data_IF_022742555197
#
_entry.id   IF_022742555197
#
_cell.length_a   1.000
_cell.length_b   1.000
_cell.length_c   1.000
_cell.angle_alpha   90.00
_cell.angle_beta   90.00
_cell.angle_gamma   90.00
#
_symmetry.space_group_name_H-M   'P 1'
#
loop_
_entity.id
_entity.type
_entity.pdbx_description
1 polymer ?
#
# COMPACT_ATOMS: atom_id res chain seq x y z
N UNK A 1 0.46 -5.29 13.91
CA UNK A 1 0.20 -6.53 13.26
C UNK A 1 -0.93 -7.17 13.40
N UNK A 2 -1.64 -7.51 14.16
CA UNK A 2 -2.53 -8.36 14.95
C UNK A 2 -3.72 -8.39 13.55
N UNK A 3 -3.91 -7.71 13.22
CA UNK A 3 -5.10 -7.27 12.42
C UNK A 3 -4.60 -7.76 10.89
N UNK A 4 -3.22 -7.39 10.45
CA UNK A 4 -2.84 -8.11 9.04
C UNK A 4 -2.53 -9.75 9.22
N UNK A 5 -2.24 -10.37 10.27
CA UNK A 5 -2.39 -11.40 10.98
C UNK A 5 -3.71 -12.52 10.98
N UNK A 6 -4.82 -11.16 11.55
CA UNK A 6 -6.03 -12.16 11.57
C UNK A 6 -6.63 -12.35 10.05
N UNK A 7 -6.48 -10.97 9.05
CA UNK A 7 -7.02 -11.37 7.88
C UNK A 7 -6.36 -12.17 6.92
N UNK A 8 -5.32 -12.47 7.00
CA UNK A 8 -4.21 -13.20 6.76
C UNK A 8 -4.05 -15.28 6.86
N UNK A 9 -4.46 -15.24 8.24
CA UNK A 9 -4.03 -16.91 9.08
C UNK A 9 -4.85 -17.73 7.78
N UNK A 10 -4.74 -18.70 8.46
CA UNK A 10 -5.56 -19.92 7.60
C UNK A 10 -6.14 -19.20 5.70
N UNK A 11 -5.94 -18.11 5.00
CA UNK A 11 -6.80 -18.12 4.60
C UNK A 11 -5.80 -18.47 2.82
N UNK A 12 -5.86 -18.80 1.70
CA UNK A 12 -5.75 -19.28 0.06
C UNK A 12 -5.29 -17.90 -0.01
N UNK A 13 -4.39 -17.53 -0.54
CA UNK A 13 -3.85 -16.26 -0.87
C UNK A 13 -2.88 -16.25 -2.34
N UNK A 14 -3.52 -15.12 -3.09
CA UNK A 14 -3.10 -14.78 -4.38
C UNK A 14 -2.33 -13.70 -4.27
N UNK A 15 -1.34 -13.31 -4.82
CA UNK A 15 -0.54 -12.19 -4.88
C UNK A 15 -0.29 -11.85 -6.91
N UNK A 16 -1.03 -10.94 -6.76
CA UNK A 16 -1.42 -10.38 -8.38
C UNK A 16 -0.56 -9.46 -8.67
N UNK A 17 0.76 -9.43 -9.45
CA UNK A 17 1.85 -9.10 -9.60
C UNK A 17 3.07 -9.28 -8.78
N UNK A 18 4.39 -9.33 -8.97
CA UNK A 18 5.14 -9.70 -8.01
C UNK A 18 6.55 -8.76 -8.27
N UNK A 19 6.52 -7.69 -8.18
CA UNK A 19 7.18 -6.67 -7.93
C UNK A 19 7.75 -6.64 -6.49
N UNK A 20 7.96 -5.33 -6.09
CA UNK A 20 8.73 -5.21 -4.98
C UNK A 20 7.83 -5.22 -3.97
N UNK A 21 6.45 -4.74 -4.16
CA UNK A 21 5.72 -5.63 -2.90
C UNK A 21 5.38 -6.40 -2.65
N UNK A 22 4.87 -6.71 -4.08
CA UNK A 22 4.45 -8.60 -4.22
C UNK A 22 5.86 -9.52 -3.38
N UNK A 23 6.93 -9.12 -3.79
CA UNK A 23 8.00 -9.72 -2.67
C UNK A 23 7.83 -9.69 -1.24
N UNK A 24 7.65 -7.91 -0.78
CA UNK A 24 7.62 -7.87 0.31
C UNK A 24 6.39 -8.90 0.93
N UNK A 25 5.32 -8.50 0.26
CA UNK A 25 3.98 -9.26 0.79
C UNK A 25 4.08 -10.69 0.96
N UNK A 26 4.70 -11.62 0.15
CA UNK A 26 4.89 -13.00 0.35
C UNK A 26 6.14 -13.31 1.09
N UNK A 27 6.95 -12.20 1.43
CA UNK A 27 8.05 -12.21 2.75
C UNK A 27 7.41 -12.75 4.30
N UNK A 28 6.16 -11.05 4.23
CA UNK A 28 5.71 -11.27 5.04
C UNK A 28 4.96 -12.46 5.91
N UNK A 29 4.07 -12.89 4.57
CA UNK A 29 3.34 -13.99 4.55
C UNK A 29 3.68 -14.89 4.90
N UNK A 30 4.81 -15.70 4.32
CA UNK A 30 5.45 -16.91 4.84
C UNK A 30 6.10 -16.82 6.36
N UNK A 31 6.52 -15.53 6.73
CA UNK A 31 7.57 -15.02 7.85
C UNK A 31 6.62 -15.02 8.91
N UNK A 32 5.15 -14.67 9.17
CA UNK A 32 4.69 -13.91 10.13
C UNK A 32 2.82 -14.46 10.10
N UNK A 33 2.28 -14.81 9.34
CA UNK A 33 0.92 -14.95 8.96
C UNK A 33 0.30 -16.12 9.06
N UNK A 34 0.92 -17.13 8.42
CA UNK A 34 0.65 -18.39 8.33
C UNK A 34 -0.63 -19.01 7.75
N UNK A 35 -0.79 -18.68 6.42
CA UNK A 35 -1.80 -18.49 5.82
C UNK A 35 -2.06 -19.88 4.92
N UNK A 36 -3.39 -20.24 4.75
CA UNK A 36 -3.35 -22.00 4.11
C UNK A 36 -2.65 -21.99 3.26
N UNK A 37 -2.66 -21.06 1.72
CA UNK A 37 -1.58 -21.27 0.77
C UNK A 37 -0.98 -19.94 0.51
N UNK A 38 -0.28 -19.38 -0.48
CA UNK A 38 0.15 -18.65 -0.94
C UNK A 38 0.50 -18.55 -2.34
N UNK A 39 0.15 -18.33 -3.25
CA UNK A 39 1.02 -18.56 -4.78
C UNK A 39 0.97 -16.64 -5.79
N UNK A 40 1.79 -16.75 -6.48
CA UNK A 40 1.81 -15.27 -7.23
C UNK A 40 1.41 -15.96 -8.37
N UNK A 41 0.53 -14.82 -9.28
CA UNK A 41 0.19 -14.72 -10.41
C UNK A 41 0.80 -13.27 -11.08
N UNK A 42 1.54 -13.95 -12.38
CA UNK A 42 1.75 -12.42 -13.38
C UNK A 42 1.54 -12.49 -14.50
N UNK A 43 0.29 -11.13 -14.59
CA UNK A 43 -0.97 -11.74 -15.82
C UNK A 43 -2.00 -10.94 -15.60
N UNK A 44 -2.53 -10.94 -17.04
CA UNK A 44 -4.05 -10.15 -16.53
C UNK A 44 -5.30 -10.95 -16.16
N UNK A 45 -6.31 -9.73 -15.86
CA UNK A 45 -7.50 -10.19 -15.15
C UNK A 45 -7.97 -11.76 -15.29
N UNK A 46 -8.28 -11.93 -16.26
CA UNK A 46 -8.79 -13.58 -17.28
C UNK A 46 -7.96 -14.56 -16.36
N UNK A 47 -6.49 -14.75 -16.36
CA UNK A 47 -6.23 -16.21 -15.61
C UNK A 47 -6.32 -15.93 -14.33
N UNK A 48 -7.23 -14.83 -13.29
CA UNK A 48 -7.01 -14.64 -12.21
C UNK A 48 -8.28 -15.87 -11.64
N UNK A 49 -8.57 -16.76 -10.86
CA UNK A 49 -9.77 -17.64 -10.88
C UNK A 49 -10.03 -17.21 -9.03
N UNK A 50 -10.93 -15.97 -9.05
CA UNK A 50 -11.22 -15.61 -7.58
C UNK A 50 -11.79 -16.96 -6.78
N UNK A 51 -12.59 -18.10 -7.25
CA UNK A 51 -13.09 -18.71 -6.37
C UNK A 51 -12.21 -20.13 -5.54
N UNK A 52 -10.73 -19.33 -6.01
CA UNK A 52 -9.31 -20.62 -6.21
C UNK A 52 -9.05 -19.78 -4.65
N UNK A 53 -9.24 -18.25 -3.73
CA UNK A 53 -8.57 -17.66 -3.02
C UNK A 53 -9.58 -17.12 -2.10
N UNK A 54 -8.80 -16.68 -1.04
CA UNK A 54 -10.04 -16.35 -0.01
C UNK A 54 -9.48 -14.76 -0.07
N UNK A 55 -8.68 -14.28 -0.21
CA UNK A 55 -8.32 -13.10 -0.62
C UNK A 55 -7.09 -12.93 -0.99
N UNK A 56 -6.87 -11.55 -1.93
CA UNK A 56 -5.94 -11.56 -3.64
C UNK A 56 -5.38 -10.35 -3.14
N UNK A 57 -3.91 -10.17 -2.81
CA UNK A 57 -3.39 -9.15 -2.92
C UNK A 57 -3.19 -8.41 -4.55
N UNK A 58 -3.29 -7.50 -4.95
CA UNK A 58 -3.32 -6.37 -6.08
C UNK A 58 -2.09 -5.72 -6.19
N UNK A 59 -0.86 -5.56 -6.76
CA UNK A 59 -0.40 -4.87 -6.78
C UNK A 59 -0.59 -3.41 -7.35
N UNK A 60 -0.13 -2.18 -7.64
CA UNK A 60 -0.48 -0.68 -7.82
C UNK A 60 -0.34 -1.07 -9.30
N UNK A 61 0.76 -1.59 -10.11
CA UNK A 61 1.15 -1.70 -11.28
C UNK A 61 -0.12 -2.26 -11.90
N UNK A 62 -0.92 -3.06 -11.66
CA UNK A 62 -2.50 -3.61 -12.08
C UNK A 62 -3.09 -3.25 -12.17
N UNK A 63 -3.61 -2.61 -13.26
CA UNK A 63 -5.13 -1.86 -13.98
C UNK A 63 -6.66 -2.85 -13.35
N UNK A 64 -6.83 -2.65 -12.39
CA UNK A 64 -7.98 -2.83 -11.47
C UNK A 64 -8.69 -2.39 -10.49
N UNK A 65 -9.79 -2.33 -10.53
CA UNK A 65 -11.23 -0.80 -10.26
C UNK A 65 -11.95 -1.81 -9.62
N UNK A 66 -11.99 -3.00 -9.61
CA UNK A 66 -13.11 -3.45 -8.75
C UNK A 66 -13.05 -3.83 -7.81
N UNK A 67 -13.94 -2.98 -6.85
CA UNK A 67 -14.16 -2.21 -5.26
C UNK A 67 -14.83 -4.05 -4.65
N UNK A 68 -13.48 -4.97 -4.17
CA UNK A 68 -14.52 -6.04 -3.53
C UNK A 68 -13.52 -6.34 -2.08
N UNK A 69 -13.80 -6.17 -1.23
CA UNK A 69 -12.75 -6.83 0.35
C UNK A 69 -12.28 -8.09 -0.14
N UNK A 70 -12.19 -8.65 -1.15
CA UNK A 70 -11.36 -9.97 -1.43
C UNK A 70 -10.46 -9.48 -2.39
N UNK A 71 -10.35 -8.44 -2.77
CA UNK A 71 -9.08 -7.79 -3.65
C UNK A 71 -8.33 -6.55 -2.63
N UNK A 72 -7.52 -6.49 -2.06
CA UNK A 72 -6.77 -5.54 -1.01
C UNK A 72 -5.61 -5.27 -1.43
N UNK A 73 -4.85 -4.56 -1.05
CA UNK A 73 -3.08 -4.43 -1.44
C UNK A 73 -2.49 -4.01 -0.30
N UNK A 74 -0.98 -4.26 -0.69
CA UNK A 74 -0.22 -3.89 0.54
C UNK A 74 -0.54 -2.43 1.46
N UNK A 75 -0.96 -1.25 1.02
CA UNK A 75 -1.17 -0.13 1.52
C UNK A 75 -1.84 -0.17 2.18
N UNK A 76 -3.40 -0.71 1.63
CA UNK A 76 -4.63 -1.05 2.20
C UNK A 76 -4.83 -1.73 3.69
N UNK A 77 -3.92 -2.84 3.63
CA UNK A 77 -4.05 -3.64 4.73
C UNK A 77 -3.01 -2.68 5.75
N UNK A 78 -1.67 -1.95 5.27
CA UNK A 78 -1.28 -1.22 6.09
C UNK A 78 -1.76 0.07 7.01
N UNK A 79 -2.77 0.48 6.70
CA UNK A 79 -3.27 1.71 6.34
C UNK A 79 -4.50 1.20 7.57
N UNK A 80 -4.91 -0.10 7.61
CA UNK A 80 -6.04 -0.52 8.05
C UNK A 80 -5.46 -1.03 9.94
N UNK A 81 -4.25 -1.46 9.74
CA UNK A 81 -3.53 -1.41 11.06
C UNK A 81 -2.70 0.24 11.89
N UNK A 82 -2.19 0.59 10.60
CA UNK A 82 -1.30 1.55 11.35
C UNK A 82 -1.78 2.86 10.77
N UNK A 83 -2.96 3.11 10.27
CA UNK A 83 -3.45 4.25 9.65
C UNK A 83 -3.90 5.51 10.93
N UNK A 84 -3.85 5.17 11.83
CA UNK A 84 -4.11 6.47 12.84
C UNK A 84 -2.36 6.55 13.42
N UNK A 85 -1.47 6.15 12.58
CA UNK A 85 -0.20 6.70 12.99
C UNK A 85 0.89 7.16 12.08
N UNK A 86 0.06 7.00 10.96
CA UNK A 86 0.33 7.35 9.27
C UNK A 86 0.01 9.07 8.98
N UNK A 87 0.95 9.69 8.38
CA UNK A 87 1.24 10.80 7.41
C UNK A 87 1.50 10.06 5.80
N UNK A 88 0.23 10.29 5.48
CA UNK A 88 -0.19 10.06 3.79
C UNK A 88 0.62 11.10 2.94
N UNK A 89 1.22 11.32 2.55
CA UNK A 89 1.59 12.01 1.49
C UNK A 89 1.71 12.30 -0.09
N UNK A 90 0.37 12.82 -1.12
CA UNK A 90 0.33 12.22 -2.25
C UNK A 90 0.56 13.96 -3.13
N UNK A 91 0.37 13.57 -4.80
CA UNK A 91 0.33 14.87 -5.83
C UNK A 91 1.15 14.01 -6.60
N UNK A 92 1.34 15.52 -7.81
CA UNK A 92 1.97 14.93 -8.73
C UNK A 92 3.07 15.07 -8.78
N UNK A 93 4.23 16.07 -8.39
CA UNK A 93 5.61 15.98 -8.13
C UNK A 93 5.74 16.94 -6.59
N UNK A 94 7.31 16.51 -5.97
CA UNK A 94 7.06 17.16 -4.34
C UNK A 94 7.66 15.80 -3.81
N UNK A 95 6.35 14.82 -3.83
CA UNK A 95 5.99 13.70 -2.77
C UNK A 95 7.29 13.17 -2.51
N UNK A 96 8.52 12.86 -3.17
CA UNK A 96 9.70 12.25 -2.58
C UNK A 96 10.36 12.76 -1.80
N UNK A 97 10.60 14.31 -1.99
CA UNK A 97 11.45 15.52 -1.20
C UNK A 97 10.46 15.69 -0.16
N UNK A 98 9.48 15.85 0.07
CA UNK A 98 8.53 16.07 1.11
C UNK A 98 8.35 14.93 2.37
N UNK A 99 8.34 13.65 1.84
CA UNK A 99 7.99 12.60 2.65
C UNK A 99 9.46 12.78 3.15
N UNK A 100 10.72 12.88 2.47
CA UNK A 100 12.18 12.77 3.03
C UNK A 100 12.26 13.61 3.88
N UNK A 101 12.07 14.71 3.94
CA UNK A 101 11.96 15.88 4.63
C UNK A 101 11.31 15.90 5.99
N UNK A 102 10.53 15.52 6.01
CA UNK A 102 9.48 15.00 7.27
C UNK A 102 9.69 13.95 7.89
N UNK A 103 10.30 13.06 7.12
CA UNK A 103 10.87 11.71 7.70
C UNK A 103 12.29 12.55 8.67
N UNK A 104 12.96 12.95 7.54
CA UNK A 104 13.98 13.46 8.54
C UNK A 104 14.17 14.45 9.94
N UNK A 105 12.91 15.69 9.55
CA UNK A 105 12.62 16.56 10.51
C UNK A 105 12.02 15.92 12.02
N UNK A 106 11.16 14.46 11.96
CA UNK A 106 10.41 13.75 12.36
C UNK A 106 11.76 13.55 13.58
N UNK A 107 13.19 12.32 12.65
CA UNK A 107 14.02 11.47 13.28
C UNK A 107 15.08 12.57 14.30
N UNK A 108 15.16 13.56 13.56
CA UNK A 108 15.96 14.92 14.22
C UNK A 108 15.28 15.27 15.49
N UNK A 109 14.11 15.66 15.58
CA UNK A 109 13.62 15.52 16.66
C UNK A 109 13.27 13.99 17.61
N UNK A 110 13.72 13.19 17.31
CA UNK A 110 13.68 12.29 18.31
C UNK A 110 12.59 11.18 17.81
N UNK A 111 11.48 11.16 17.22
CA UNK A 111 10.43 10.21 16.74
C UNK A 111 11.20 8.97 16.01
N UNK A 112 10.56 8.03 16.41
CA UNK A 112 10.74 6.91 15.65
C UNK A 112 10.11 7.10 14.46
N UNK A 113 10.41 7.37 13.18
CA UNK A 113 9.43 7.42 12.04
C UNK A 113 10.49 6.39 10.98
N UNK A 114 9.78 5.90 9.85
CA UNK A 114 9.76 4.95 8.67
C UNK A 114 9.36 5.56 7.94
N UNK A 115 10.42 5.64 6.57
CA UNK A 115 9.69 6.33 5.53
C UNK A 115 9.72 5.17 4.38
N UNK A 116 8.32 5.20 3.74
CA UNK A 116 7.89 4.21 3.09
C UNK A 116 6.68 4.49 1.75
N UNK A 117 6.13 3.32 0.92
CA UNK A 117 5.13 3.40 -0.39
C UNK A 117 6.51 3.42 -1.30
N UNK A 118 6.25 4.07 -2.16
CA UNK A 118 6.83 4.71 -3.73
C UNK A 118 8.26 4.75 -2.99
N UNK A 119 8.93 5.40 -2.40
CA UNK A 119 10.30 5.70 -1.87
C UNK A 119 10.18 4.85 -0.37
N UNK A 120 11.40 4.44 -0.45
CA UNK A 120 12.26 3.88 0.93
C UNK A 120 12.19 2.19 1.01
N UNK A 121 11.64 1.46 1.80
CA UNK A 121 11.12 -0.33 1.60
C UNK A 121 9.58 0.16 1.65
N UNK A 122 9.09 -1.15 0.73
CA UNK A 122 7.38 -1.53 0.95
C UNK A 122 7.19 -1.20 2.96
N UNK A 123 5.75 -1.29 2.65
CA UNK A 123 5.21 -0.85 4.23
C UNK A 123 5.22 -2.36 4.88
N UNK A 124 5.32 -3.34 4.36
CA UNK A 124 5.12 -4.58 5.01
C UNK A 124 6.78 -5.05 5.40
N UNK A 125 7.76 -4.05 4.79
CA UNK A 125 9.52 -4.54 5.04
C UNK A 125 9.21 -3.59 6.65
N UNK A 126 8.71 -3.00 6.86
CA UNK A 126 8.84 -2.51 8.47
C UNK A 126 7.31 -2.59 9.46
N UNK A 127 6.59 -3.43 9.08
CA UNK A 127 5.45 -3.78 10.25
C UNK A 127 6.10 -4.72 11.85
N UNK A 128 7.27 -5.21 11.31
CA UNK A 128 7.71 -5.82 12.42
C UNK A 128 8.39 -4.85 13.60
N UNK A 129 9.29 -3.78 12.92
CA UNK A 129 9.49 -2.58 13.76
C UNK A 129 8.81 -1.80 13.94
N UNK A 130 7.30 -1.62 13.55
CA UNK A 130 6.01 -0.53 13.78
C UNK A 130 6.26 -0.75 15.76
N UNK A 131 5.30 0.20 16.11
CA UNK A 131 5.16 0.75 17.36
C UNK A 131 4.67 1.25 17.74
N UNK A 132 3.30 1.53 18.78
CA UNK A 132 2.07 2.45 18.97
C UNK A 132 3.14 3.86 19.00
N UNK A 133 4.08 4.33 19.01
CA UNK A 133 4.48 5.34 18.97
C UNK A 133 5.37 5.69 17.83
N UNK A 134 5.83 5.05 16.86
CA UNK A 134 6.48 4.88 15.63
C UNK A 134 5.14 5.47 14.88
N UNK A 135 6.46 6.39 13.68
CA UNK A 135 5.28 7.28 12.98
C UNK A 135 5.55 6.64 11.62
N UNK A 136 4.79 6.54 10.70
CA UNK A 136 4.90 5.95 9.06
C UNK A 136 4.42 7.14 8.43
N UNK A 137 5.98 7.80 7.85
CA UNK A 137 5.29 8.96 6.59
C UNK A 137 5.90 7.83 5.39
N UNK A 138 4.07 7.80 4.75
CA UNK A 138 4.21 7.01 3.55
C UNK A 138 3.46 8.05 2.58
N UNK A 139 4.70 7.86 1.18
CA UNK A 139 4.57 8.36 0.27
C UNK A 139 3.37 7.35 -0.25
N UNK A 140 2.91 7.98 -1.25
CA UNK A 140 1.60 7.27 -1.79
C UNK A 140 1.43 7.73 -3.21
N UNK A 141 1.08 6.71 -4.03
CA UNK A 141 1.06 7.30 -5.95
C UNK A 141 -0.46 6.91 -5.98
N UNK A 142 -0.48 7.28 -7.25
CA UNK A 142 -2.17 7.07 -7.60
C UNK A 142 -2.52 6.09 -7.83
N UNK A 143 -2.34 5.21 -7.81
CA UNK A 143 -2.60 4.06 -7.98
C UNK A 143 -2.74 3.41 -6.79
N UNK A 144 -1.68 3.41 -5.69
CA UNK A 144 -1.87 3.19 -4.37
C UNK A 144 -3.15 3.97 -3.86
N UNK A 145 -3.48 5.38 -4.04
CA UNK A 145 -4.76 5.96 -3.34
C UNK A 145 -5.84 5.05 -3.71
N UNK A 146 -6.13 4.89 -5.02
CA UNK A 146 -7.20 4.64 -5.84
C UNK A 146 -8.15 2.98 -5.19
N UNK A 147 -7.16 2.50 -4.23
CA UNK A 147 -7.18 1.14 -3.90
C UNK A 147 -7.25 1.46 -2.54
N UNK A 148 -7.52 2.81 -1.74
CA UNK A 148 -7.64 2.94 -0.51
C UNK A 148 -8.93 2.93 -0.17
N UNK A 149 -9.03 2.51 1.19
CA UNK A 149 -10.17 2.42 1.74
C UNK A 149 -10.42 2.52 3.31
N UNK A 150 -8.80 2.66 4.09
CA UNK A 150 -9.13 3.24 5.11
C UNK A 150 -7.79 4.14 4.46
N UNK A 151 -7.78 5.39 5.91
CA UNK A 151 -7.24 6.79 5.70
C UNK A 151 -6.29 6.83 6.83
N UNK A 152 -4.91 7.61 6.27
CA UNK A 152 -3.81 7.73 7.38
C UNK A 152 -4.61 8.98 8.18
N UNK A 153 -3.57 9.10 9.09
CA UNK A 153 -4.13 10.11 9.82
C UNK A 153 -3.88 11.19 9.79
N UNK A 154 -3.02 11.78 9.10
CA UNK A 154 -2.73 12.92 8.49
C UNK A 154 -2.42 12.77 6.80
N UNK A 155 -3.25 13.55 5.87
CA UNK A 155 -2.88 13.37 4.38
C UNK A 155 -2.40 14.80 3.92
N UNK A 156 -1.70 14.86 3.23
CA UNK A 156 -1.27 15.73 2.48
C UNK A 156 -0.84 15.91 1.04
N UNK A 157 -1.62 16.54 0.73
CA UNK A 157 -2.09 16.57 -1.16
C UNK A 157 -1.80 18.22 -1.08
N UNK A 158 -0.42 17.74 -2.15
CA UNK A 158 0.63 19.01 -2.44
C UNK A 158 0.22 19.11 -3.80
N UNK A 159 0.59 19.28 -4.64
CA UNK A 159 0.23 19.71 -6.22
C UNK A 159 -0.67 18.70 -7.39
N UNK A 160 -1.33 19.09 -8.40
CA UNK A 160 -1.87 18.56 -9.12
C UNK A 160 -1.41 18.87 -10.81
N UNK A 161 -0.55 17.80 -11.28
CA UNK A 161 -0.28 18.87 -12.82
C UNK A 161 -0.93 17.32 -13.39
N UNK A 162 -1.32 17.48 -14.55
CA UNK A 162 -1.35 16.35 -15.27
C UNK A 162 -0.30 15.46 -15.56
N UNK A 163 -0.27 14.01 -15.34
CA UNK A 163 0.25 12.95 -15.36
C UNK A 163 -0.85 11.94 -15.54
N UNK A 164 0.03 10.54 -16.03
CA UNK A 164 -0.51 9.65 -16.35
C UNK A 164 -2.39 9.05 -17.00
N UNK A 165 -2.12 10.25 -18.14
CA UNK A 165 -3.78 9.98 -18.71
C UNK A 165 -3.69 9.59 -19.75
N UNK A 166 -2.91 8.65 -19.86
CA UNK A 166 -2.53 6.96 -20.37
C UNK A 166 -3.13 6.10 -19.92
N UNK A 167 -3.80 6.26 -18.46
CA UNK A 167 -4.02 5.01 -17.40
C UNK A 167 -5.69 6.03 -17.17
N UNK A 168 -5.89 6.76 -16.70
CA UNK A 168 -6.80 7.47 -16.45
C UNK A 168 -7.82 8.36 -16.91
N UNK A 169 -7.29 8.29 -18.48
CA UNK A 169 -8.33 9.05 -19.43
C UNK A 169 -8.64 10.78 -19.29
N UNK A 170 -9.03 10.91 -18.28
CA UNK A 170 -8.90 12.90 -17.73
C UNK A 170 -8.36 12.69 -16.38
N UNK A 171 -8.03 14.23 -16.46
CA UNK A 171 -7.45 15.16 -15.51
C UNK A 171 -8.61 14.64 -14.15
N UNK A 172 -9.78 14.76 -14.56
CA UNK A 172 -10.73 14.63 -13.14
C UNK A 172 -10.44 12.98 -12.79
N UNK A 173 -10.71 11.72 -13.26
CA UNK A 173 -10.42 10.88 -13.02
C UNK A 173 -8.46 10.63 -12.13
N UNK A 174 -7.95 10.98 -12.79
CA UNK A 174 -6.65 11.09 -11.70
C UNK A 174 -6.72 11.86 -10.53
N UNK A 175 -7.64 13.08 -10.46
CA UNK A 175 -7.50 13.71 -9.38
C UNK A 175 -8.49 12.48 -8.33
N UNK A 176 -9.55 12.03 -8.79
CA UNK A 176 -10.22 11.21 -7.98
C UNK A 176 -9.61 10.18 -7.13
N UNK A 177 -8.51 9.63 -8.25
CA UNK A 177 -7.81 8.49 -7.79
C UNK A 177 -6.78 8.72 -6.61
N UNK A 178 -5.97 10.25 -6.09
CA UNK A 178 -6.10 10.45 -4.98
C UNK A 178 -6.93 11.00 -4.06
N UNK A 179 -8.15 11.16 -3.85
CA UNK A 179 -9.03 11.71 -3.24
C UNK A 179 -9.53 10.46 -1.93
#
# INVERSE_FOLDING_TARGET
MDMIREKTKGKRILIWGYGREGKSTEKLLKEACEPASVEVYEGDRSGVQDEKYDLIFVSPGIPFEEVNPKFTSQTELFMEEYGAQTVGITGTKGKSTTSAMLHKVLTDCGKKSFLMGNIGLPCFDYVSQMSKDSIAVFELSCHQCQRLLADPHIAVFLDLYEDHLDRYHTMAHYFDAKL
#
